data_IF_630068629186
#
_entry.id   IF_630068629186
#
_cell.length_a   1.000
_cell.length_b   1.000
_cell.length_c   1.000
_cell.angle_alpha   90.00
_cell.angle_beta   90.00
_cell.angle_gamma   90.00
#
_symmetry.space_group_name_H-M   'P 1'
#
loop_
_entity.id
_entity.type
_entity.pdbx_description
1 polymer ?
#
# COMPACT_ATOMS: atom_id res chain seq x y z
N UNK A 1 7.26 -2.57 -3.31
CA UNK A 1 6.24 -2.00 -4.14
C UNK A 1 5.37 -1.59 -3.18
N UNK A 2 4.30 -0.28 -3.34
CA UNK A 2 3.09 0.07 -2.54
C UNK A 2 2.02 -0.61 -3.17
N UNK A 3 1.02 -1.14 -2.16
CA UNK A 3 -0.08 -1.38 -2.39
C UNK A 3 -1.53 -0.18 -1.36
N UNK A 4 -2.36 -0.05 -2.03
CA UNK A 4 -3.16 0.33 -0.91
C UNK A 4 -4.75 -0.70 -1.31
N UNK A 5 -5.50 -1.03 -0.37
CA UNK A 5 -6.93 -1.48 -0.18
C UNK A 5 -7.79 -1.10 0.42
N UNK A 6 -8.95 -0.56 -0.62
CA UNK A 6 -10.25 0.48 -0.13
C UNK A 6 -10.94 -0.24 1.43
N UNK A 7 -10.78 0.21 2.67
CA UNK A 7 -11.69 -1.00 4.13
C UNK A 7 -13.23 0.03 4.62
N UNK A 8 -13.47 1.26 3.65
CA UNK A 8 -14.28 1.90 3.84
C UNK A 8 -15.19 2.40 2.77
N UNK A 9 -16.37 1.96 2.57
CA UNK A 9 -17.61 2.53 1.43
C UNK A 9 -17.00 1.30 0.13
N UNK A 10 -18.32 1.90 -0.38
CA UNK A 10 -18.06 0.66 -1.88
C UNK A 10 -17.30 0.63 -2.93
N UNK A 11 -16.67 2.22 -3.01
CA UNK A 11 -15.77 2.38 -4.48
C UNK A 11 -15.11 3.81 -4.18
N UNK A 12 -13.97 4.08 -4.08
CA UNK A 12 -13.41 5.26 -3.68
C UNK A 12 -12.64 5.82 -5.46
N UNK A 13 -12.96 6.86 -6.19
CA UNK A 13 -12.31 7.46 -7.00
C UNK A 13 -11.21 8.43 -6.64
N UNK A 14 -9.53 7.66 -6.92
CA UNK A 14 -8.54 9.21 -7.03
C UNK A 14 -7.06 8.47 -7.63
N UNK A 15 -6.41 9.66 -8.31
CA UNK A 15 -5.53 9.19 -8.70
C UNK A 15 -5.70 8.92 -10.26
N UNK A 16 -6.78 9.12 -10.92
CA UNK A 16 -7.59 8.68 -12.33
C UNK A 16 -7.84 7.19 -12.02
N UNK A 17 -8.19 6.46 -11.03
CA UNK A 17 -7.88 5.42 -10.49
C UNK A 17 -9.06 5.08 -9.77
N UNK A 18 -9.64 3.66 -10.06
CA UNK A 18 -10.91 3.40 -9.25
C UNK A 18 -10.78 2.19 -8.10
N UNK A 19 -10.42 2.73 -6.88
CA UNK A 19 -10.17 1.61 -5.77
C UNK A 19 -11.81 0.81 -4.96
N UNK A 20 -11.65 -0.16 -5.28
CA UNK A 20 -12.98 -0.98 -4.91
C UNK A 20 -12.86 -1.63 -3.21
N UNK A 21 -13.85 -1.91 -2.74
CA UNK A 21 -13.83 -2.73 -1.21
C UNK A 21 -13.10 -3.89 -1.16
N UNK A 22 -11.98 -3.92 -0.29
CA UNK A 22 -11.26 -5.50 -0.06
C UNK A 22 -10.59 -5.60 -0.97
N UNK A 23 -10.57 -4.67 -2.64
CA UNK A 23 -9.64 -4.97 -3.81
C UNK A 23 -8.03 -4.16 -3.31
N UNK A 24 -7.26 -4.75 -2.98
CA UNK A 24 -5.65 -4.46 -3.25
C UNK A 24 -5.68 -3.75 -4.65
N UNK A 25 -4.52 -2.97 -4.36
CA UNK A 25 -4.35 -1.89 -5.92
C UNK A 25 -3.34 -1.77 -5.44
N UNK A 26 -1.94 -1.72 -6.60
CA UNK A 26 -0.45 -1.33 -6.99
C UNK A 26 -0.48 -0.19 -7.02
N UNK A 27 -0.29 0.89 -5.97
CA UNK A 27 0.19 2.55 -5.88
C UNK A 27 1.47 3.14 -6.17
N UNK A 28 1.82 4.21 -6.67
CA UNK A 28 2.69 4.79 -6.05
C UNK A 28 3.23 5.35 -4.88
N UNK A 29 4.65 5.68 -4.37
CA UNK A 29 5.06 5.96 -2.96
C UNK A 29 4.13 7.52 -3.16
N UNK A 30 3.84 8.19 -3.68
CA UNK A 30 3.43 9.21 -3.36
C UNK A 30 1.91 9.19 -3.39
N UNK A 31 1.32 7.88 -3.66
CA UNK A 31 -0.12 7.65 -3.93
C UNK A 31 -0.28 7.39 -1.79
N UNK A 32 0.70 6.58 -1.88
CA UNK A 32 0.87 5.74 -0.55
C UNK A 32 1.14 6.62 0.66
N UNK A 33 1.77 7.98 0.63
CA UNK A 33 2.03 8.80 1.35
C UNK A 33 0.68 9.88 1.61
N UNK A 34 -0.31 10.19 0.31
CA UNK A 34 -1.74 10.56 0.80
C UNK A 34 -2.73 9.45 1.39
N UNK A 35 -2.50 8.42 0.51
CA UNK A 35 -3.59 7.17 1.38
C UNK A 35 -3.34 6.68 2.75
N UNK A 36 -2.27 7.03 3.40
CA UNK A 36 -1.95 6.59 4.25
C UNK A 36 -2.41 7.25 5.69
N UNK A 37 -2.51 8.73 5.18
CA UNK A 37 -3.16 9.90 6.04
C UNK A 37 -4.91 9.62 6.34
N UNK A 38 -5.51 8.63 4.85
CA UNK A 38 -6.67 8.62 5.01
C UNK A 38 -7.33 7.20 5.63
N UNK A 39 -7.88 7.23 6.22
CA UNK A 39 -8.62 6.17 7.45
C UNK A 39 -9.78 5.03 6.71
N UNK A 40 -9.81 5.38 5.25
CA UNK A 40 -10.80 4.67 4.66
C UNK A 40 -9.63 3.71 3.64
N UNK A 41 -8.32 3.89 4.07
CA UNK A 41 -7.94 3.32 3.27
C UNK A 41 -6.30 2.11 4.41
N UNK A 42 -6.32 1.00 4.07
CA UNK A 42 -5.18 0.42 4.31
C UNK A 42 -4.23 0.29 3.31
N UNK A 43 -2.73 0.46 4.25
CA UNK A 43 -1.96 0.56 2.74
C UNK A 43 -0.76 0.02 3.23
N UNK A 44 -0.08 -1.05 2.54
CA UNK A 44 1.42 -1.73 2.97
C UNK A 44 2.17 -1.20 2.21
N UNK A 45 3.39 -1.52 2.26
CA UNK A 45 5.02 -1.40 1.82
C UNK A 45 5.18 -2.67 1.85
N UNK A 46 5.44 -3.14 0.75
CA UNK A 46 6.04 -4.73 0.26
C UNK A 46 7.40 -4.53 -0.04
N UNK A 47 8.35 -4.18 1.03
CA UNK A 47 9.85 -3.98 0.80
C UNK A 47 10.08 -5.82 0.44
N UNK A 48 10.77 -5.91 -0.85
CA UNK A 48 11.18 -6.49 -2.01
C UNK A 48 12.38 -6.76 -0.83
N UNK A 49 12.75 -8.02 -0.46
CA UNK A 49 13.72 -8.44 0.77
C UNK A 49 14.83 -7.88 0.82
N UNK A 50 14.61 -6.87 1.06
CA UNK A 50 16.19 -6.62 2.12
C UNK A 50 16.36 -7.09 3.09
N UNK A 51 16.10 -9.50 3.00
CA UNK A 51 16.54 -9.74 4.14
C UNK A 51 18.07 -9.29 4.06
N UNK A 52 18.95 -8.48 4.98
CA UNK A 52 19.82 -8.33 5.08
C UNK A 52 20.65 -9.80 6.17
N UNK A 53 20.86 -10.54 5.02
CA UNK A 53 21.75 -11.80 5.72
C UNK A 53 22.40 -11.25 6.75
N UNK A 54 22.30 -11.07 7.99
CA UNK A 54 23.23 -11.45 9.22
C UNK A 54 23.48 -12.76 8.90
N UNK A 55 24.57 -13.14 8.40
CA UNK A 55 25.60 -14.20 8.07
C UNK A 55 26.32 -13.12 9.08
N UNK A 56 26.53 -12.99 10.34
CA UNK A 56 28.07 -12.98 11.02
C UNK A 56 28.01 -14.29 12.02
N UNK A 57 28.91 -15.38 11.48
CA UNK A 57 30.09 -15.87 12.17
C UNK A 57 30.82 -15.07 12.58
N UNK A 58 31.01 -15.91 14.24
CA UNK A 58 32.44 -15.59 14.81
C UNK A 58 32.20 -16.75 16.31
#
# INVERSE_FOLDING_TARGET
MYYATLIKGASYYAFGKRFLLHKECKITKREYQYLRKNEWFQVREEEEGHFLSQNSEE
#
